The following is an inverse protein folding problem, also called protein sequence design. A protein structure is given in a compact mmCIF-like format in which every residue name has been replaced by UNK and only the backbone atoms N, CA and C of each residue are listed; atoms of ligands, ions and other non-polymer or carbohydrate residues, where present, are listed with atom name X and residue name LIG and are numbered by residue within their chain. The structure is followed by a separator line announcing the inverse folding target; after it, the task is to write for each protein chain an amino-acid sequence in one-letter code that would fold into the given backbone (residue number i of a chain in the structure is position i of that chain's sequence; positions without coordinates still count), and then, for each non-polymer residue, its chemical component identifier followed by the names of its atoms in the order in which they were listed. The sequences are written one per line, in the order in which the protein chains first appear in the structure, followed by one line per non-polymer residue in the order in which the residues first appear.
data_IF_276556684234
#
_entry.id   IF_276556684234
#
_cell.length_a   1.000
_cell.length_b   1.000
_cell.length_c   1.000
_cell.angle_alpha   90.00
_cell.angle_beta   90.00
_cell.angle_gamma   90.00
#
_symmetry.space_group_name_H-M   'P 1'
#
loop_
_entity.id
_entity.type
_entity.pdbx_description
1 polymer ?
#
# COMPACT_ATOMS: atom_id res chain seq x y z
N UNK A 1 -13.11 -16.34 -5.38
CA UNK A 1 -12.59 -16.15 -3.80
C UNK A 1 -12.93 -17.40 -3.08
N UNK A 2 -12.16 -18.04 -2.20
CA UNK A 2 -12.16 -19.05 -1.24
C UNK A 2 -13.02 -18.33 0.47
N UNK A 3 -13.44 -17.35 0.53
CA UNK A 3 -13.49 -16.29 1.58
C UNK A 3 -14.21 -15.17 1.44
N UNK A 4 -15.50 -14.81 2.24
CA UNK A 4 -16.27 -13.67 2.09
C UNK A 4 -15.48 -12.71 2.91
N UNK A 5 -15.90 -11.47 2.40
CA UNK A 5 -15.45 -9.91 2.54
C UNK A 5 -16.03 -10.12 4.30
N UNK A 6 -16.86 -10.73 4.60
CA UNK A 6 -17.17 -10.78 6.35
C UNK A 6 -15.90 -11.34 6.71
N UNK A 7 -15.83 -12.64 6.03
CA UNK A 7 -14.50 -13.38 7.04
C UNK A 7 -13.24 -12.68 7.07
N UNK A 8 -13.15 -11.97 6.34
CA UNK A 8 -12.13 -10.87 6.51
C UNK A 8 -11.71 -10.11 7.70
N UNK A 9 -13.34 -9.49 7.70
CA UNK A 9 -13.56 -8.49 8.41
C UNK A 9 -13.36 -9.34 10.11
N UNK A 10 -14.06 -10.60 10.56
CA UNK A 10 -14.02 -11.12 11.30
C UNK A 10 -12.45 -11.74 11.96
N UNK A 11 -11.85 -11.82 10.65
CA UNK A 11 -10.03 -11.98 11.20
C UNK A 11 -9.43 -10.92 11.61
N UNK A 12 -9.93 -9.86 11.00
CA UNK A 12 -9.56 -8.32 12.01
C UNK A 12 -9.87 -8.34 12.98
N UNK A 13 -11.21 -8.47 13.44
CA UNK A 13 -12.07 -8.26 14.97
C UNK A 13 -10.53 -9.25 15.61
N UNK A 14 -11.30 -10.38 15.08
CA UNK A 14 -10.45 -11.37 16.23
C UNK A 14 -8.95 -11.06 16.71
N UNK A 15 -8.39 -10.93 15.74
CA UNK A 15 -6.90 -10.38 15.94
C UNK A 15 -7.17 -8.81 17.28
N UNK A 16 -7.99 -8.18 16.72
CA UNK A 16 -7.77 -7.17 17.64
C UNK A 16 -8.20 -7.66 18.66
N UNK A 17 -9.33 -7.89 19.01
CA UNK A 17 -9.73 -8.62 20.61
C UNK A 17 -8.20 -9.54 21.25
N UNK A 18 -7.48 -10.48 20.70
CA UNK A 18 -6.33 -10.98 21.02
C UNK A 18 -5.54 -10.07 21.27
N UNK A 19 -5.56 -8.39 20.99
CA UNK A 19 -4.44 -7.51 21.63
C UNK A 19 -3.60 -7.22 20.34
N UNK A 20 -3.50 -7.99 19.14
CA UNK A 20 -2.53 -7.42 18.42
C UNK A 20 -2.96 -6.51 17.34
N UNK A 21 -2.00 -5.71 17.03
CA UNK A 21 -2.02 -4.59 16.26
C UNK A 21 -2.24 -5.44 14.77
N UNK A 22 -3.25 -4.70 13.72
CA UNK A 22 -3.61 -4.98 12.60
C UNK A 22 -3.05 -4.06 11.79
N UNK A 23 -2.26 -5.05 10.69
CA UNK A 23 -2.47 -4.40 9.23
C UNK A 23 -3.40 -4.66 8.76
N UNK A 24 -3.99 -3.22 7.69
CA UNK A 24 -4.73 -4.18 6.67
C UNK A 24 -4.64 -3.01 5.31
N UNK A 25 -4.66 -3.65 4.01
CA UNK A 25 -4.37 -3.00 2.83
C UNK A 25 -5.15 -3.33 2.23
N UNK A 26 -4.62 -3.48 0.49
CA UNK A 26 -5.55 -2.60 -0.27
C UNK A 26 -4.24 -3.56 -2.12
N UNK A 27 -4.72 -3.88 -2.52
CA UNK A 27 -4.13 -4.31 -4.03
C UNK A 27 -4.64 -3.22 -5.25
N UNK A 28 -4.23 -2.48 -5.66
CA UNK A 28 -4.85 -1.53 -7.02
C UNK A 28 -4.43 -1.40 -8.38
N UNK A 29 -5.93 -1.59 -8.99
CA UNK A 29 -5.19 -2.03 -10.49
C UNK A 29 -5.77 -3.34 -11.00
N UNK A 30 -6.96 -3.55 -10.00
CA UNK A 30 -6.94 -5.00 -10.51
C UNK A 30 -8.37 -4.98 -11.31
N UNK A 31 -8.88 -3.99 -11.69
CA UNK A 31 -9.61 -3.30 -13.11
C UNK A 31 -10.80 -2.84 -11.88
N UNK A 32 -10.39 -2.69 -10.54
CA UNK A 32 -11.12 -1.32 -9.41
C UNK A 32 -11.75 -0.26 -10.21
N UNK A 33 -13.10 0.12 -9.97
CA UNK A 33 -13.54 1.76 -10.49
C UNK A 33 -12.86 2.51 -9.18
N UNK A 34 -12.57 4.02 -9.85
CA UNK A 34 -11.96 4.99 -8.62
C UNK A 34 -13.28 4.97 -7.49
N UNK A 35 -14.17 4.50 -7.32
CA UNK A 35 -15.40 4.71 -6.84
C UNK A 35 -15.73 3.51 -5.60
N UNK A 36 -14.45 2.53 -6.06
CA UNK A 36 -14.17 1.12 -5.58
C UNK A 36 -13.07 1.48 -4.45
N UNK A 37 -12.22 2.38 -4.80
CA UNK A 37 -10.58 2.82 -4.21
C UNK A 37 -11.69 3.48 -2.57
N UNK A 38 -12.62 3.86 -3.47
CA UNK A 38 -13.15 5.12 -2.22
C UNK A 38 -14.04 4.57 -1.48
N UNK A 39 -14.60 3.64 -1.40
CA UNK A 39 -15.59 2.52 -1.13
C UNK A 39 -14.28 1.57 -0.09
N UNK A 40 -13.56 1.28 -0.54
CA UNK A 40 -12.36 0.32 0.57
C UNK A 40 -11.36 1.15 1.31
N UNK A 41 -11.08 2.61 1.22
CA UNK A 41 -10.97 3.43 1.91
C UNK A 41 -11.78 4.08 3.03
N UNK A 42 -12.91 4.01 2.64
CA UNK A 42 -14.05 4.28 4.15
C UNK A 42 -13.85 2.67 4.57
N UNK A 43 -14.17 1.66 4.12
CA UNK A 43 -14.43 -0.09 4.91
C UNK A 43 -13.13 -0.09 5.90
N UNK A 44 -11.88 0.59 5.20
CA UNK A 44 -10.86 0.14 5.93
C UNK A 44 -10.47 1.16 7.48
N UNK A 45 -11.53 2.59 7.25
CA UNK A 45 -11.33 3.25 8.04
C UNK A 45 -12.13 3.05 9.29
N UNK A 46 -13.13 2.41 9.29
CA UNK A 46 -14.22 1.32 9.44
C UNK A 46 -13.79 0.11 10.90
N UNK A 47 -12.16 -0.76 10.14
CA UNK A 47 -11.88 -1.18 10.45
C UNK A 47 -10.72 -0.76 12.18
N UNK A 48 -10.53 0.00 12.09
CA UNK A 48 -9.90 1.04 13.09
C UNK A 48 -8.15 0.46 13.28
N UNK A 49 -7.10 0.04 11.96
CA UNK A 49 -5.81 -0.37 11.93
C UNK A 49 -5.26 0.58 11.97
N UNK A 50 -4.30 0.67 12.06
CA UNK A 50 -2.96 1.04 12.37
C UNK A 50 -2.21 1.77 11.22
N UNK A 51 -2.43 1.15 10.13
CA UNK A 51 -1.47 0.93 9.06
C UNK A 51 -1.84 0.14 8.33
N UNK A 52 -1.79 0.67 6.69
CA UNK A 52 -2.40 0.51 5.57
C UNK A 52 -1.30 -0.09 4.24
N UNK A 53 -0.89 -1.01 3.88
CA UNK A 53 0.24 -0.92 2.97
C UNK A 53 -0.67 -1.25 1.68
N UNK A 54 0.14 -0.40 0.79
CA UNK A 54 -0.65 0.11 -0.57
C UNK A 54 0.54 -0.97 -1.16
N UNK A 55 -0.39 -1.48 -2.32
CA UNK A 55 0.08 -2.80 -3.15
C UNK A 55 -0.48 -1.89 -4.75
N UNK A 56 0.09 -1.89 -5.85
CA UNK A 56 0.17 -1.52 -7.08
C UNK A 56 -0.52 -3.49 -7.73
N UNK A 57 -1.31 -3.64 -8.32
CA UNK A 57 -0.95 -5.06 -9.67
C UNK A 57 0.26 -5.04 -10.07
N UNK A 58 0.90 -5.99 -9.80
CA UNK A 58 2.03 -6.52 -11.14
C UNK A 58 1.24 -7.65 -11.39
N UNK A 59 0.74 -7.42 -13.20
CA UNK A 59 0.78 -8.75 -13.88
C UNK A 59 1.62 -9.62 -13.64
N UNK A 60 1.22 -10.89 -13.23
CA UNK A 60 2.56 -11.95 -13.38
C UNK A 60 2.03 -13.25 -14.19
N UNK A 61 2.43 -13.42 -15.50
CA UNK A 61 2.15 -14.56 -16.16
C UNK A 61 1.56 -16.11 -15.33
N UNK A 62 0.54 -16.52 -15.74
CA UNK A 62 -0.58 -17.51 -15.00
C UNK A 62 -1.12 -17.61 -13.93
N UNK A 63 -0.97 -16.00 -13.19
CA UNK A 63 -2.02 -15.24 -12.34
C UNK A 63 -3.33 -15.35 -13.30
N UNK A 64 -4.73 -15.20 -12.47
CA UNK A 64 -5.84 -15.09 -13.24
C UNK A 64 -6.26 -13.14 -13.70
N UNK A 65 -5.14 -12.31 -13.32
CA UNK A 65 -5.33 -11.31 -13.35
C UNK A 65 -3.83 -10.86 -14.55
N UNK A 66 -3.23 -11.97 -15.27
CA UNK A 66 -2.12 -11.85 -15.68
C UNK A 66 -2.46 -10.98 -16.78
N UNK A 67 -3.50 -10.87 -17.62
CA UNK A 67 -3.98 -10.05 -18.66
C UNK A 67 -4.46 -8.57 -18.30
N UNK A 68 -3.91 -8.27 -17.33
CA UNK A 68 -4.59 -6.79 -17.16
C UNK A 68 -3.18 -5.90 -17.33
N UNK A 69 -3.27 -4.32 -17.25
CA UNK A 69 -1.79 -3.53 -17.38
C UNK A 69 -1.86 -3.41 -16.37
N UNK A 70 -0.66 -2.80 -15.95
CA UNK A 70 -0.19 -1.84 -14.15
C UNK A 70 -0.94 -0.48 -14.21
N UNK A 71 -1.66 -0.44 -13.12
CA UNK A 71 -2.38 1.09 -13.08
C UNK A 71 -1.55 2.18 -13.29
N UNK A 72 -2.36 2.95 -14.21
CA UNK A 72 -1.60 4.38 -14.47
C UNK A 72 -0.98 5.14 -13.76
N UNK A 73 0.77 6.00 -13.92
CA UNK A 73 1.07 6.53 -12.61
C UNK A 73 0.03 7.77 -12.03
N UNK A 74 -0.46 8.65 -12.56
CA UNK A 74 -1.02 9.84 -12.45
C UNK A 74 -2.62 9.20 -11.25
N UNK A 75 -3.08 7.58 -11.24
CA UNK A 75 -4.17 7.23 -11.15
C UNK A 75 -3.83 6.37 -9.61
N UNK A 76 -2.82 6.05 -9.90
CA UNK A 76 -1.64 5.34 -8.40
C UNK A 76 -1.81 6.71 -7.73
N UNK A 77 -0.71 7.50 -7.98
CA UNK A 77 -0.68 9.10 -6.98
C UNK A 77 -2.78 9.59 -6.61
N UNK A 78 -3.26 9.65 -7.35
CA UNK A 78 -4.59 9.98 -6.82
C UNK A 78 -5.31 8.97 -5.93
N UNK A 79 -4.72 7.71 -5.81
CA UNK A 79 -4.90 6.34 -5.05
C UNK A 79 -4.63 6.98 -3.59
N UNK A 80 -3.07 6.91 -3.75
CA UNK A 80 -2.47 7.36 -2.01
C UNK A 80 -2.89 8.73 -2.04
N UNK A 81 -3.03 9.71 -2.70
CA UNK A 81 -3.51 11.25 -2.17
C UNK A 81 -5.27 11.00 -1.29
N UNK A 82 -6.16 10.10 -2.05
CA UNK A 82 -7.36 10.12 -1.58
C UNK A 82 -7.05 8.96 -0.32
N UNK A 83 -6.45 7.82 -0.20
CA UNK A 83 -6.26 7.20 1.09
C UNK A 83 -5.77 7.96 2.00
N UNK A 84 -4.53 8.83 1.87
CA UNK A 84 -4.37 10.03 2.56
C UNK A 84 -5.10 10.92 3.37
N UNK A 85 -5.94 11.34 2.41
CA UNK A 85 -6.98 12.27 3.15
C UNK A 85 -8.28 11.28 3.81
N UNK A 86 -8.83 10.28 3.23
CA UNK A 86 -9.60 9.55 4.63
C UNK A 86 -9.05 9.15 5.28
N UNK A 87 -7.58 8.65 5.85
CA UNK A 87 -6.87 8.06 6.44
C UNK A 87 -5.91 8.67 7.01
N UNK A 88 -6.47 10.16 7.48
CA UNK A 88 -4.85 11.20 7.67
C UNK A 88 -4.09 10.81 8.60
N UNK A 89 -4.32 10.00 10.31
CA UNK A 89 -3.26 9.68 10.92
C UNK A 89 -2.76 8.32 10.74
N UNK A 90 -2.76 7.74 9.87
CA UNK A 90 -2.36 6.07 9.97
C UNK A 90 -1.63 5.97 9.03
N UNK A 91 -0.43 4.95 9.13
CA UNK A 91 0.55 4.80 8.19
C UNK A 91 0.41 4.44 6.97
N UNK A 92 0.83 5.00 5.85
CA UNK A 92 0.82 4.61 4.37
C UNK A 92 2.02 4.41 4.01
N UNK A 93 1.88 3.11 3.56
CA UNK A 93 3.65 2.44 2.67
C UNK A 93 3.13 2.01 1.67
N UNK A 94 4.02 2.48 0.59
CA UNK A 94 3.57 1.35 -0.81
C UNK A 94 4.48 0.25 -0.93
N UNK A 95 4.38 -0.59 -0.84
CA UNK A 95 4.89 -2.22 -1.12
C UNK A 95 4.78 -2.91 -2.82
N UNK A 96 4.36 -3.67 -3.14
CA UNK A 96 4.86 -4.39 -4.33
C UNK A 96 4.31 -3.03 -5.92
N UNK A 97 4.77 -3.24 -6.48
CA UNK A 97 4.02 -2.62 -7.93
C UNK A 97 4.93 -1.43 -7.61
N UNK A 98 5.53 -0.41 -6.61
CA UNK A 98 6.11 0.91 -7.28
C UNK A 98 7.17 0.79 -8.15
N UNK A 99 7.85 -0.42 -8.28
CA UNK A 99 8.69 0.06 -9.26
C UNK A 99 8.14 0.29 -10.77
N UNK A 100 7.51 -0.86 -10.79
CA UNK A 100 6.09 -1.24 -11.92
C UNK A 100 5.74 0.21 -12.35
N UNK A 101 4.86 1.19 -11.38
CA UNK A 101 4.16 2.15 -11.70
C UNK A 101 4.80 3.52 -11.65
N UNK A 102 5.49 3.82 -10.45
CA UNK A 102 6.48 4.62 -10.57
C UNK A 102 7.48 4.90 -11.58
N UNK A 103 8.38 3.79 -11.91
CA UNK A 103 9.48 3.73 -12.50
C UNK A 103 10.75 4.36 -12.06
N UNK A 104 10.68 5.67 -12.60
CA UNK A 104 12.12 6.59 -12.03
C UNK A 104 11.38 7.80 -11.28
N UNK A 105 10.43 8.32 -10.70
CA UNK A 105 9.49 9.06 -10.57
C UNK A 105 8.77 8.69 -9.06
N UNK A 106 9.88 7.45 -8.04
CA UNK A 106 8.88 7.24 -7.10
C UNK A 106 9.03 8.48 -5.95
N UNK A 107 9.65 8.92 -5.78
CA UNK A 107 9.83 9.99 -5.02
C UNK A 107 8.39 10.73 -4.79
N UNK A 108 7.63 10.65 -6.18
CA UNK A 108 6.07 11.22 -6.19
C UNK A 108 5.14 10.42 -5.19
N UNK A 109 5.55 9.08 -4.92
CA UNK A 109 4.43 8.80 -3.34
C UNK A 109 4.49 9.12 -2.40
N UNK A 110 5.49 10.10 -1.90
CA UNK A 110 5.70 10.79 -0.68
C UNK A 110 4.97 12.13 -0.87
N UNK A 111 4.47 12.64 -1.58
CA UNK A 111 4.19 13.83 -2.28
C UNK A 111 2.85 13.52 -2.76
N UNK A 112 2.62 12.55 -2.57
CA UNK A 112 1.10 12.11 -2.53
C UNK A 112 0.47 11.61 -1.31
N UNK A 113 1.46 11.27 -0.27
CA UNK A 113 1.01 11.07 1.33
C UNK A 113 1.22 9.75 1.81
N UNK A 114 2.00 9.02 1.19
CA UNK A 114 2.62 8.09 1.61
C UNK A 114 3.92 8.26 2.51
N UNK A 115 4.00 7.56 3.66
CA UNK A 115 4.85 7.83 4.77
C UNK A 115 5.46 7.10 5.12
N UNK A 116 5.83 6.02 3.92
CA UNK A 116 6.66 4.90 4.06
C UNK A 116 6.90 4.01 2.80
N UNK A 117 7.97 3.42 2.46
CA UNK A 117 8.05 2.11 1.20
C UNK A 117 8.55 0.49 1.66
N UNK A 118 8.30 -0.57 1.19
CA UNK A 118 8.90 -1.57 1.40
C UNK A 118 10.20 -1.64 0.59
N UNK A 119 10.94 -1.71 1.65
CA UNK A 119 12.36 -1.76 0.98
C UNK A 119 13.07 -3.01 -0.12
N UNK A 120 13.46 -3.52 -0.41
CA UNK A 120 14.32 -4.51 -0.73
C UNK A 120 13.17 -5.40 -1.84
N UNK A 121 13.55 -7.02 -1.65
CA UNK A 121 12.53 -8.02 -1.99
C UNK A 121 11.10 -8.36 -1.68
N UNK A 122 10.25 -8.26 -2.65
CA UNK A 122 8.85 -9.11 -2.32
C UNK A 122 8.92 -10.51 -1.89
N UNK A 123 7.82 -10.45 -0.96
CA UNK A 123 7.85 -12.10 -1.54
C UNK A 123 8.08 -12.95 -2.54
N UNK A 124 7.42 -12.38 -3.54
CA UNK A 124 7.28 -13.55 -4.80
C UNK A 124 8.03 -12.55 -6.10
N UNK A 125 8.37 -11.14 -5.92
CA UNK A 125 9.03 -10.23 -6.94
C UNK A 125 10.52 -9.46 -6.09
N UNK A 126 11.16 -9.57 -7.17
CA UNK A 126 12.71 -8.51 -7.19
C UNK A 126 11.59 -6.73 -6.62
N UNK A 127 11.77 -6.25 -5.96
CA UNK A 127 12.10 -4.63 -5.63
C UNK A 127 13.78 -4.09 -5.80
N UNK A 128 13.09 -3.01 -5.68
CA UNK A 128 14.64 -2.08 -6.03
C UNK A 128 15.86 -2.26 -4.94
N UNK A 129 17.04 -2.13 -4.77
CA UNK A 129 18.09 -2.15 -4.19
C UNK A 129 17.68 -1.14 -3.15
N UNK A 130 17.47 -1.72 -1.75
CA UNK A 130 17.40 -0.81 -0.52
C UNK A 130 18.07 0.60 -0.86
N UNK A 131 19.69 0.30 -1.02
CA UNK A 131 20.29 1.61 -0.89
C UNK A 131 20.06 2.71 -1.94
N UNK A 132 19.21 2.18 -2.77
CA UNK A 132 18.42 3.52 -4.07
C UNK A 132 17.27 4.07 -2.83
N UNK A 133 16.61 3.27 -2.20
CA UNK A 133 15.27 3.74 -1.65
C UNK A 133 16.26 4.50 -0.97
N UNK A 134 17.47 4.34 0.25
CA UNK A 134 17.48 5.18 1.53
C UNK A 134 18.53 6.03 0.72
N UNK A 135 18.90 6.55 -0.22
CA UNK A 135 19.53 7.35 -0.96
C UNK A 135 18.31 8.34 -1.64
N UNK A 136 17.30 7.75 -2.06
CA UNK A 136 16.16 8.62 -2.44
C UNK A 136 15.24 9.33 -1.61
N UNK A 137 15.07 8.82 -0.57
CA UNK A 137 14.29 9.52 1.00
C UNK A 137 15.19 10.42 1.16
N UNK A 138 17.28 10.17 1.45
CA UNK A 138 18.07 11.04 2.25
C UNK A 138 17.62 12.61 1.67
N UNK A 139 17.87 12.17 -0.30
CA UNK A 139 17.73 13.42 -0.78
C UNK A 139 16.38 14.53 -0.70
N UNK A 140 15.23 14.28 -0.62
CA UNK A 140 14.45 14.22 -0.35
C UNK A 140 13.90 15.55 1.07
N UNK A 141 15.26 14.98 2.11
CA UNK A 141 15.40 15.62 3.15
C UNK A 141 14.53 15.11 4.30
N UNK A 142 14.20 13.35 4.08
CA UNK A 142 13.27 12.85 4.70
C UNK A 142 14.27 11.69 5.07
N UNK A 143 14.07 10.94 6.44
CA UNK A 143 15.05 10.06 7.33
C UNK A 143 13.90 9.06 7.38
N UNK A 144 14.73 7.62 7.18
CA UNK A 144 14.14 6.48 7.56
C UNK A 144 14.15 6.70 8.97
N UNK A 145 12.42 5.82 9.46
CA UNK A 145 12.75 5.34 10.75
C UNK A 145 13.65 4.24 11.17
N UNK A 146 14.60 4.68 12.44
CA UNK A 146 15.45 4.05 12.46
C UNK A 146 15.19 2.46 13.56
N UNK A 147 14.14 3.13 14.37
CA UNK A 147 13.71 2.49 15.31
C UNK A 147 11.52 2.86 15.06
N UNK A 148 10.81 1.85 15.63
CA UNK A 148 9.94 2.42 16.41
C UNK A 148 9.38 2.68 17.54
N UNK A 149 9.75 3.81 17.97
CA UNK A 149 9.23 4.51 19.07
C UNK A 149 8.14 4.83 19.71
N UNK A 150 7.20 3.41 20.33
CA UNK A 150 5.92 3.37 21.07
C UNK A 150 5.92 4.77 21.86
N UNK A 151 4.90 5.74 21.25
CA UNK A 151 4.73 6.70 22.32
C UNK A 151 3.21 6.90 22.10
#
# INVERSE_FOLDING_TARGET
TTHTYEDEVKAVQNAKEAGLQVCVGGIFGMGETFAQRVELAFSIRELGTQSLPINFLKPIDGTGLDHLETIEYYDALKTIALLRLVLPKIDLFVCGGREEVMTDKQEQLFSAGANGILGGNYLTTKGQDPKRDIEMIRSLGLRPIASITQD
#
